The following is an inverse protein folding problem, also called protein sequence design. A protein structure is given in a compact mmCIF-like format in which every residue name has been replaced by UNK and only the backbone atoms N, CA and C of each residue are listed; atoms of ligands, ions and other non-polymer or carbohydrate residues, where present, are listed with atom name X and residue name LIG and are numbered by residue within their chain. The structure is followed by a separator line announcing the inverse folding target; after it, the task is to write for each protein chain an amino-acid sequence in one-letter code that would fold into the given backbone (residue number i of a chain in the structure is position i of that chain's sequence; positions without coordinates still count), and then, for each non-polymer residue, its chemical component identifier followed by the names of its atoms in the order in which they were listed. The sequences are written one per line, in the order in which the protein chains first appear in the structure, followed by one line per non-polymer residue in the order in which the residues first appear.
data_IF_846607924296
#
_entry.id   IF_846607924296
#
_cell.length_a   1.000
_cell.length_b   1.000
_cell.length_c   1.000
_cell.angle_alpha   90.00
_cell.angle_beta   90.00
_cell.angle_gamma   90.00
#
_symmetry.space_group_name_H-M   'P 1'
#
loop_
_entity.id
_entity.type
_entity.pdbx_description
1 polymer ?
#
# COMPACT_ATOMS: atom_id res chain seq x y z
N UNK A 1 10.71 21.84 -19.78
CA UNK A 1 10.01 22.23 -18.75
C UNK A 1 9.07 21.78 -18.16
N UNK A 2 9.38 20.64 -16.79
CA UNK A 2 8.37 19.61 -16.09
C UNK A 2 6.95 20.91 -15.70
N UNK A 3 5.85 20.05 -16.13
CA UNK A 3 4.80 20.54 -15.75
C UNK A 3 5.05 20.83 -13.84
N UNK A 4 5.28 21.83 -13.24
CA UNK A 4 4.85 22.11 -11.86
C UNK A 4 3.43 21.64 -11.61
N UNK A 5 3.06 20.86 -10.81
CA UNK A 5 1.63 20.36 -10.46
C UNK A 5 1.79 20.82 -8.63
N UNK A 6 0.84 21.26 -8.29
CA UNK A 6 0.99 21.58 -6.85
C UNK A 6 0.30 20.24 -6.20
N UNK A 7 1.08 20.05 -4.82
CA UNK A 7 0.80 18.38 -4.30
C UNK A 7 -1.00 18.62 -3.95
N UNK A 8 -1.31 17.18 -4.08
CA UNK A 8 -2.70 16.90 -3.82
C UNK A 8 -2.96 17.45 -2.31
N UNK A 9 -3.98 17.43 -1.83
CA UNK A 9 -4.44 17.59 -0.29
C UNK A 9 -4.05 16.23 0.26
N UNK A 10 -3.85 15.92 2.03
CA UNK A 10 -3.92 14.99 2.26
C UNK A 10 -5.26 14.03 2.55
N UNK A 11 -5.08 13.03 1.93
CA UNK A 11 -6.76 11.98 2.58
C UNK A 11 -7.27 11.65 3.82
N UNK A 12 -8.26 11.63 3.75
CA UNK A 12 -9.01 11.44 5.36
C UNK A 12 -8.19 10.56 6.30
N UNK A 13 -7.57 11.07 7.39
CA UNK A 13 -7.16 9.91 8.43
C UNK A 13 -8.02 9.07 8.83
N UNK A 14 -9.25 8.70 8.81
CA UNK A 14 -9.84 7.61 9.52
C UNK A 14 -9.74 6.31 8.67
N UNK A 15 -9.62 4.98 9.54
CA UNK A 15 -10.00 3.77 8.97
C UNK A 15 -10.92 3.04 9.63
N UNK A 16 -11.32 1.40 9.41
CA UNK A 16 -12.04 1.11 10.28
C UNK A 16 -10.28 0.00 10.91
N UNK A 17 -11.18 -0.75 12.26
CA UNK A 17 -9.98 -1.47 12.77
C UNK A 17 -9.39 -2.68 11.59
N UNK A 18 -10.01 -3.38 11.52
CA UNK A 18 -10.53 -4.48 9.87
C UNK A 18 -9.25 -3.96 8.98
N UNK A 19 -9.51 -2.54 8.52
CA UNK A 19 -8.82 -2.08 7.14
C UNK A 19 -7.54 -1.70 7.90
N UNK A 20 -7.39 -1.28 8.85
CA UNK A 20 -6.33 -0.74 9.42
C UNK A 20 -5.02 -2.48 10.01
N UNK A 21 -5.60 -3.51 10.04
CA UNK A 21 -5.38 -4.90 10.76
C UNK A 21 -4.78 -5.32 9.44
N UNK A 22 -5.34 -4.81 8.38
CA UNK A 22 -5.25 -5.52 6.90
C UNK A 22 -4.11 -4.60 6.21
N UNK A 23 -4.39 -3.21 6.48
CA UNK A 23 -2.43 -2.80 6.28
C UNK A 23 -1.22 -2.92 6.81
N UNK A 24 -1.59 -3.43 8.03
CA UNK A 24 -0.32 -3.57 8.51
C UNK A 24 -0.08 -5.23 7.91
N UNK A 25 -0.88 -6.43 7.91
CA UNK A 25 -0.44 -7.61 7.24
C UNK A 25 0.18 -7.23 6.16
N UNK A 26 -0.23 -6.57 5.08
CA UNK A 26 0.32 -6.26 3.57
C UNK A 26 1.40 -6.02 3.89
N UNK A 27 1.85 -4.86 4.98
CA UNK A 27 3.04 -4.01 4.56
C UNK A 27 3.84 -5.48 5.54
N UNK A 28 3.64 -5.96 6.38
CA UNK A 28 4.34 -7.82 6.89
C UNK A 28 4.71 -8.27 5.69
N UNK A 29 3.80 -8.44 5.20
CA UNK A 29 3.74 -9.84 3.62
C UNK A 29 4.74 -9.03 2.89
N UNK A 30 4.65 -7.75 2.30
CA UNK A 30 5.43 -7.10 1.46
C UNK A 30 7.06 -7.09 1.71
N UNK A 31 7.62 -6.76 3.14
CA UNK A 31 8.58 -6.83 3.42
C UNK A 31 9.33 -8.69 3.12
N UNK A 32 8.52 -9.38 3.83
CA UNK A 32 8.83 -10.72 3.32
C UNK A 32 8.97 -11.40 1.80
N UNK A 33 8.06 -10.48 0.86
CA UNK A 33 7.96 -10.92 -0.45
C UNK A 33 9.32 -10.52 -0.55
N UNK A 34 9.66 -8.35 -0.68
CA UNK A 34 10.89 -8.07 -0.77
C UNK A 34 12.08 -9.07 -0.55
N UNK A 35 12.46 -9.94 0.48
CA UNK A 35 13.98 -10.31 0.84
C UNK A 35 14.08 -11.69 -0.42
N UNK A 36 12.44 -12.07 -0.60
CA UNK A 36 12.87 -13.40 -1.88
C UNK A 36 13.08 -12.41 -2.95
N UNK A 37 12.06 -11.67 -3.99
CA UNK A 37 13.00 -10.91 -4.72
C UNK A 37 13.63 -10.33 -4.87
N UNK A 38 14.73 -9.67 -3.94
CA UNK A 38 15.99 -9.37 -3.63
C UNK A 38 16.80 -10.95 -4.15
N UNK A 39 16.74 -11.62 -3.19
CA UNK A 39 17.66 -12.86 -3.46
C UNK A 39 17.69 -13.56 -5.03
N UNK A 40 16.41 -13.50 -5.60
CA UNK A 40 16.01 -13.81 -7.23
C UNK A 40 17.11 -13.31 -7.81
N UNK A 41 17.07 -11.37 -7.63
CA UNK A 41 17.57 -10.56 -8.49
C UNK A 41 18.84 -10.75 -8.48
N UNK A 42 19.80 -11.00 -7.32
CA UNK A 42 21.34 -11.06 -7.11
C UNK A 42 21.61 -12.73 -7.82
N UNK A 43 20.53 -13.64 -7.82
CA UNK A 43 20.72 -14.54 -8.70
C UNK A 43 20.99 -14.25 -10.47
N UNK A 44 19.63 -13.80 -10.74
CA UNK A 44 19.49 -13.15 -12.35
C UNK A 44 20.90 -12.57 -12.39
N UNK A 45 21.51 -11.20 -11.82
CA UNK A 45 22.51 -10.55 -12.10
C UNK A 45 23.59 -11.32 -12.06
N UNK A 46 23.71 -12.64 -11.59
CA UNK A 46 25.20 -13.61 -11.45
C UNK A 46 25.41 -14.55 -12.83
N UNK A 47 23.71 -14.52 -13.39
CA UNK A 47 23.74 -15.44 -14.30
C UNK A 47 24.35 -14.83 -15.84
N UNK A 48 24.78 -13.87 -16.29
CA UNK A 48 24.66 -12.70 -17.30
C UNK A 48 24.34 -11.59 -17.09
N UNK A 49 24.95 -10.94 -19.00
CA UNK A 49 24.74 -9.52 -18.66
C UNK A 49 22.98 -9.38 -18.27
N UNK A 50 23.27 -7.87 -17.17
CA UNK A 50 21.99 -7.71 -17.25
C UNK A 50 21.36 -6.82 -17.67
N UNK A 51 21.88 -6.03 -19.04
CA UNK A 51 20.73 -5.43 -19.88
C UNK A 51 20.40 -6.25 -20.78
N UNK A 52 20.44 -7.49 -21.34
CA UNK A 52 19.62 -8.38 -22.19
C UNK A 52 18.76 -9.69 -21.05
N UNK A 53 19.21 -9.48 -19.69
CA UNK A 53 18.82 -10.71 -19.41
C UNK A 53 17.29 -10.00 -19.03
N UNK A 54 15.84 -10.67 -19.35
CA UNK A 54 14.56 -10.47 -19.21
C UNK A 54 14.11 -10.33 -17.93
N UNK A 55 14.54 -11.99 -16.98
CA UNK A 55 14.50 -11.93 -15.72
C UNK A 55 15.18 -10.62 -14.66
N UNK A 56 16.12 -10.48 -14.86
CA UNK A 56 16.38 -9.19 -13.77
C UNK A 56 15.76 -7.98 -14.29
N UNK A 57 15.45 -7.71 -15.12
CA UNK A 57 14.40 -6.64 -15.49
C UNK A 57 13.31 -6.77 -15.22
N UNK A 58 12.62 -7.50 -15.31
CA UNK A 58 11.11 -7.73 -14.21
C UNK A 58 11.55 -7.75 -12.63
N UNK A 59 12.67 -8.75 -12.41
CA UNK A 59 12.76 -8.60 -10.71
C UNK A 59 12.95 -7.15 -10.51
N UNK A 60 13.54 -6.34 -11.28
CA UNK A 60 14.03 -5.05 -10.64
C UNK A 60 13.04 -4.32 -10.58
N UNK A 61 12.17 -4.47 -11.83
CA UNK A 61 10.56 -3.49 -11.77
C UNK A 61 9.69 -3.77 -10.49
N UNK A 62 10.10 -5.82 -10.22
CA UNK A 62 8.80 -5.70 -9.35
C UNK A 62 9.53 -5.36 -7.71
N UNK A 63 10.82 -5.24 -7.26
CA UNK A 63 11.18 -4.32 -6.16
C UNK A 63 10.82 -3.22 -6.33
N UNK A 64 11.15 -2.08 -7.58
CA UNK A 64 10.83 -1.44 -7.34
C UNK A 64 9.35 -0.68 -6.86
N UNK A 65 8.42 -1.81 -7.52
CA UNK A 65 6.80 -1.91 -7.46
C UNK A 65 6.30 -1.87 -5.27
N UNK A 66 7.31 -3.09 -4.87
CA UNK A 66 7.33 -3.37 -3.78
C UNK A 66 7.55 -2.21 -2.83
N UNK A 67 8.84 -1.79 -3.15
CA UNK A 67 9.36 -0.49 -2.10
C UNK A 67 8.71 0.30 -2.29
N UNK A 68 8.25 1.06 -3.38
CA UNK A 68 6.86 2.08 -3.75
C UNK A 68 6.26 1.83 -2.47
N UNK A 69 5.44 1.01 -2.49
CA UNK A 69 4.20 0.37 -1.70
C UNK A 69 4.48 0.34 0.23
N UNK A 70 5.58 -0.26 0.40
CA UNK A 70 6.21 -0.09 1.12
C UNK A 70 5.96 1.21 1.70
N UNK A 71 6.77 2.21 1.14
CA UNK A 71 7.24 3.23 1.61
C UNK A 71 5.87 4.18 1.86
N UNK A 72 4.82 4.00 0.88
CA UNK A 72 3.94 4.77 0.98
C UNK A 72 2.71 4.16 2.33
N UNK A 73 2.73 2.71 2.71
CA UNK A 73 2.51 2.00 3.77
C UNK A 73 3.32 2.40 4.99
N UNK A 74 4.45 2.54 5.31
CA UNK A 74 5.02 3.42 6.37
C UNK A 74 4.70 4.96 6.50
N UNK A 75 4.52 5.28 5.83
CA UNK A 75 3.95 7.31 5.54
C UNK A 75 2.71 7.10 6.07
N UNK A 76 1.77 6.49 5.81
CA UNK A 76 0.19 6.17 5.66
C UNK A 76 -0.14 5.46 7.05
N UNK A 77 0.45 4.36 7.48
CA UNK A 77 0.08 3.65 8.71
C UNK A 77 -0.27 4.91 9.84
N UNK A 78 1.24 5.37 10.10
CA UNK A 78 0.87 6.36 11.55
C UNK A 78 0.40 7.32 11.48
N UNK A 79 -0.50 8.01 10.38
CA UNK A 79 -1.11 8.92 10.27
C UNK A 79 -2.80 8.32 10.12
N UNK A 80 -2.88 7.48 10.43
CA UNK A 80 -4.35 7.08 10.18
C UNK A 80 -5.08 6.53 11.51
N UNK A 81 -6.07 7.54 11.84
CA UNK A 81 -6.89 7.27 13.33
C UNK A 81 -7.91 6.08 12.95
N UNK A 82 -7.91 5.06 14.04
CA UNK A 82 -8.70 4.19 13.51
C UNK A 82 -10.05 4.25 14.54
N UNK A 83 -10.93 4.31 13.74
CA UNK A 83 -12.58 4.60 14.08
C UNK A 83 -13.07 3.33 14.83
N UNK A 84 -13.42 2.76 16.23
CA UNK A 84 -13.87 1.83 16.90
C UNK A 84 -15.48 1.90 17.28
N UNK A 85 -16.09 3.17 17.21
CA UNK A 85 -16.93 3.46 17.98
C UNK A 85 -18.56 3.80 17.47
N UNK A 86 -19.72 2.47 17.61
CA UNK A 86 -20.40 2.84 16.80
C UNK A 86 -21.86 3.11 17.71
N UNK A 87 -21.51 4.31 18.48
CA UNK A 87 -22.34 4.58 19.67
C UNK A 87 -23.92 5.49 19.13
N UNK A 88 -24.13 5.20 18.33
CA UNK A 88 -25.32 6.51 17.78
C UNK A 88 -25.96 5.61 16.52
N UNK A 89 -27.07 5.52 16.45
CA UNK A 89 -27.86 4.96 15.06
C UNK A 89 -28.56 6.25 14.68
N UNK A 90 -29.03 6.92 15.03
CA UNK A 90 -30.08 8.27 15.02
C UNK A 90 -28.86 9.43 13.80
N UNK A 91 -27.65 9.09 13.43
CA UNK A 91 -26.95 9.78 12.21
C UNK A 91 -26.26 8.79 11.45
N UNK A 92 -25.55 8.79 10.21
CA UNK A 92 -24.72 8.18 9.50
C UNK A 92 -23.21 8.65 9.75
N UNK A 93 -22.47 8.20 10.00
CA UNK A 93 -21.28 8.02 10.19
C UNK A 93 -19.93 7.02 9.72
N UNK A 94 -18.82 7.44 9.57
CA UNK A 94 -17.84 6.72 9.05
C UNK A 94 -17.80 5.26 9.36
N UNK A 95 -17.86 3.82 8.31
CA UNK A 95 -17.85 3.08 8.91
C UNK A 95 -19.52 2.61 8.74
N UNK A 96 -20.81 3.28 9.21
CA UNK A 96 -22.17 2.77 8.96
C UNK A 96 -22.62 2.42 7.72
N UNK A 97 -23.63 1.38 7.83
CA UNK A 97 -23.89 0.12 7.46
C UNK A 97 -25.52 0.77 6.81
N UNK A 98 -25.51 1.57 6.05
CA UNK A 98 -26.86 1.85 5.68
C UNK A 98 -27.51 1.44 4.27
N UNK A 99 -28.89 1.24 4.38
CA UNK A 99 -29.76 0.56 3.35
C UNK A 99 -30.67 2.04 3.01
N UNK A 100 -30.83 1.69 1.72
CA UNK A 100 -31.32 2.73 1.03
C UNK A 100 -32.35 1.95 0.33
N UNK A 101 -33.74 2.59 0.39
CA UNK A 101 -34.94 2.39 -0.27
C UNK A 101 -35.33 3.17 -0.64
N UNK A 102 -36.09 2.91 -2.32
CA UNK A 102 -36.64 4.44 -3.15
C UNK A 102 -37.89 3.84 -3.30
N UNK A 103 -38.97 5.22 -3.33
CA UNK A 103 -40.41 5.41 -3.30
C UNK A 103 -41.03 5.26 -5.17
#
# INVERSE_FOLDING_TARGET
MGRWRPKLPPSSPYITAAGYAALQEEDKALWQKRAGVVKALAAAAAEGDRSENAEYIYRKKELAGIDRRIRYLQRRLPTLQIVREFANRDAVFFGAWVTLEQD
#
